data_IF_075242269536
#
_entry.id   IF_075242269536
#
_cell.length_a   1.000
_cell.length_b   1.000
_cell.length_c   1.000
_cell.angle_alpha   90.00
_cell.angle_beta   90.00
_cell.angle_gamma   90.00
#
_symmetry.space_group_name_H-M   'P 1'
#
loop_
_entity.id
_entity.type
_entity.pdbx_description
1 polymer ?
#
# COMPACT_ATOMS: atom_id res chain seq x y z
N UNK A 1 2.87 21.54 3.26
CA UNK A 1 2.27 22.22 1.87
C UNK A 1 0.81 21.33 1.68
N UNK A 2 -0.16 22.59 1.26
CA UNK A 2 -1.65 22.30 1.26
C UNK A 2 -2.09 21.51 0.32
N UNK A 3 -1.34 22.08 -0.84
CA UNK A 3 -1.82 21.09 -1.70
C UNK A 3 -1.27 20.25 -2.02
N UNK A 4 -0.43 19.22 -1.43
CA UNK A 4 -0.38 18.36 -1.24
C UNK A 4 -1.22 17.73 -0.19
N UNK A 5 -1.46 17.83 0.87
CA UNK A 5 -3.24 17.60 2.01
C UNK A 5 -3.93 17.74 1.16
N UNK A 6 -4.73 18.87 0.01
CA UNK A 6 -5.30 18.68 -0.25
C UNK A 6 -5.91 17.39 -1.40
N UNK A 7 -4.53 17.00 -2.15
CA UNK A 7 -4.62 15.57 -2.81
C UNK A 7 -4.79 14.98 -2.04
N UNK A 8 -4.13 14.34 -1.02
CA UNK A 8 -4.52 13.66 -0.05
C UNK A 8 -5.70 13.31 0.13
N UNK A 9 -6.55 14.52 0.67
CA UNK A 9 -8.09 14.39 0.89
C UNK A 9 -9.05 13.89 0.17
N UNK A 10 -8.83 14.63 -1.22
CA UNK A 10 -9.68 14.22 -2.17
C UNK A 10 -8.78 13.02 -3.39
N UNK A 11 -8.07 12.29 -2.34
CA UNK A 11 -7.53 11.37 -3.61
C UNK A 11 -8.76 10.15 -3.99
N UNK A 12 -9.62 10.02 -2.77
CA UNK A 12 -10.42 8.66 -3.66
C UNK A 12 -11.33 9.25 -4.72
N UNK A 13 -11.67 10.84 -5.06
CA UNK A 13 -12.16 11.16 -6.17
C UNK A 13 -11.78 12.32 -7.23
N UNK A 14 -10.48 12.04 -6.89
CA UNK A 14 -9.71 12.42 -8.61
C UNK A 14 -8.98 11.76 -8.72
N UNK A 15 -8.51 11.38 -10.34
CA UNK A 15 -7.69 10.63 -11.30
C UNK A 15 -6.43 11.23 -11.18
N UNK A 16 -5.35 10.07 -10.93
CA UNK A 16 -4.11 11.02 -11.21
C UNK A 16 -3.89 11.54 -12.20
N UNK A 17 -4.53 11.73 -13.35
CA UNK A 17 -4.29 11.89 -14.75
C UNK A 17 -5.18 14.05 -14.64
N UNK A 18 -6.03 13.86 -13.53
CA UNK A 18 -7.10 15.21 -13.66
C UNK A 18 -5.77 16.09 -12.64
N UNK A 19 -4.99 15.24 -11.41
CA UNK A 19 -4.35 15.98 -10.63
C UNK A 19 -3.10 16.47 -11.17
N UNK A 20 -2.58 15.35 -12.74
CA UNK A 20 -1.30 16.21 -13.24
C UNK A 20 -2.03 17.27 -14.46
N UNK A 21 -3.29 17.18 -14.94
CA UNK A 21 -3.34 18.34 -15.80
C UNK A 21 -3.54 19.03 -14.98
N UNK A 22 -4.23 19.39 -13.69
CA UNK A 22 -4.29 20.44 -12.87
C UNK A 22 -3.16 21.01 -12.53
N UNK A 23 -1.96 19.95 -12.00
CA UNK A 23 -0.62 20.93 -12.13
C UNK A 23 0.21 21.29 -13.23
N UNK A 24 -0.60 20.86 -14.25
CA UNK A 24 0.22 21.72 -15.67
C UNK A 24 -0.52 22.77 -15.31
N UNK A 25 -1.38 23.12 -15.45
CA UNK A 25 -2.16 24.39 -15.59
C UNK A 25 -1.92 25.24 -14.83
N UNK A 26 -1.20 24.98 -13.46
CA UNK A 26 -0.77 25.85 -12.26
C UNK A 26 0.78 26.10 -12.67
N UNK A 27 1.52 25.39 -13.53
CA UNK A 27 3.14 25.40 -13.75
C UNK A 27 3.12 26.64 -14.51
N UNK A 28 1.96 27.07 -15.16
CA UNK A 28 2.18 28.23 -16.31
C UNK A 28 2.02 29.44 -15.50
N UNK A 29 1.36 30.60 -14.37
CA UNK A 29 1.76 31.03 -13.62
C UNK A 29 3.15 30.65 -12.74
N UNK A 30 2.79 29.78 -12.76
CA UNK A 30 3.61 29.22 -11.30
C UNK A 30 4.98 28.33 -12.08
N UNK A 31 6.05 28.43 -12.31
CA UNK A 31 7.01 27.67 -12.81
C UNK A 31 7.36 26.37 -11.90
N UNK A 32 7.55 26.95 -10.64
CA UNK A 32 8.57 25.84 -9.93
C UNK A 32 7.47 24.92 -8.98
N UNK A 33 6.00 24.88 -9.45
CA UNK A 33 5.00 23.75 -9.15
C UNK A 33 5.47 22.58 -9.68
N UNK A 34 5.14 21.61 -8.96
CA UNK A 34 5.41 20.29 -9.28
C UNK A 34 4.43 19.86 -10.16
N UNK A 35 5.91 18.91 -11.13
CA UNK A 35 5.06 18.63 -12.77
C UNK A 35 4.11 17.75 -12.76
N UNK A 36 4.29 16.92 -12.18
CA UNK A 36 3.51 15.72 -11.78
C UNK A 36 3.09 15.70 -10.30
N UNK A 37 1.62 14.58 -10.17
CA UNK A 37 1.50 14.17 -8.76
C UNK A 37 2.31 13.30 -8.12
N UNK A 38 3.44 12.89 -8.59
CA UNK A 38 4.61 11.92 -7.96
C UNK A 38 4.81 12.79 -7.16
N UNK A 39 5.57 13.85 -7.58
CA UNK A 39 6.85 14.98 -7.42
C UNK A 39 5.59 15.66 -6.57
N UNK A 40 4.72 15.76 -6.69
CA UNK A 40 3.87 16.96 -5.79
C UNK A 40 3.80 15.60 -4.46
N UNK A 41 2.97 14.73 -4.36
CA UNK A 41 3.27 13.84 -3.36
C UNK A 41 4.45 13.09 -2.61
N UNK A 42 5.88 13.00 -3.13
CA UNK A 42 6.71 13.00 -3.12
C UNK A 42 7.14 11.28 -2.64
N UNK A 43 6.45 10.57 -3.59
CA UNK A 43 6.30 9.11 -3.58
C UNK A 43 8.03 8.57 -3.13
N UNK A 44 7.92 7.87 -2.32
CA UNK A 44 8.90 7.59 -2.03
C UNK A 44 9.90 6.67 -3.03
N UNK A 45 11.12 7.00 -3.62
CA UNK A 45 11.88 6.46 -4.56
C UNK A 45 12.72 5.34 -4.57
N UNK A 46 12.59 4.87 -3.29
CA UNK A 46 13.29 3.39 -1.93
C UNK A 46 12.49 2.98 -1.21
N UNK A 47 12.60 1.16 -1.37
CA UNK A 47 11.81 0.49 -0.72
C UNK A 47 12.53 0.60 0.84
N UNK A 48 11.47 0.98 1.78
CA UNK A 48 12.04 0.98 3.50
C UNK A 48 11.80 -0.67 3.44
N UNK A 49 11.50 -1.48 2.81
CA UNK A 49 11.85 -2.56 3.78
C UNK A 49 13.00 -3.43 2.96
N UNK A 50 13.37 -4.44 4.10
CA UNK A 50 14.33 -5.43 3.57
C UNK A 50 13.76 -6.68 2.63
N UNK A 51 15.19 -6.78 1.37
CA UNK A 51 14.32 -7.16 0.20
C UNK A 51 15.48 -8.26 0.14
N UNK A 52 15.13 -10.00 0.61
CA UNK A 52 16.09 -10.98 0.53
C UNK A 52 16.06 -11.69 -0.89
N UNK A 53 17.47 -11.67 -1.41
CA UNK A 53 17.55 -12.46 -2.41
C UNK A 53 17.67 -14.18 -1.99
N UNK A 54 16.30 -14.51 -3.14
CA UNK A 54 15.36 -15.99 -2.63
C UNK A 54 15.27 -16.36 -3.79
N UNK A 55 16.34 -17.24 -5.08
CA UNK A 55 16.23 -17.48 -6.18
C UNK A 55 15.52 -18.27 -6.01
N UNK A 56 14.29 -18.15 -7.66
CA UNK A 56 14.60 -17.68 -8.27
C UNK A 56 14.23 -15.86 -8.88
N UNK A 57 13.68 -15.54 -7.04
CA UNK A 57 13.32 -14.25 -7.49
C UNK A 57 13.67 -13.20 -5.81
N UNK A 58 12.99 -12.43 -5.24
CA UNK A 58 13.33 -11.97 -4.23
C UNK A 58 12.08 -11.65 -3.23
N UNK A 59 12.43 -11.65 -1.84
CA UNK A 59 11.60 -11.87 -1.35
C UNK A 59 11.43 -10.63 0.01
N UNK A 60 10.69 -9.79 0.12
CA UNK A 60 9.78 -8.99 0.97
C UNK A 60 9.19 -8.95 1.77
N UNK A 61 9.59 -8.79 3.60
CA UNK A 61 8.45 -8.81 4.56
C UNK A 61 7.94 -7.20 4.61
N UNK A 62 6.83 -7.16 4.37
CA UNK A 62 5.89 -6.08 5.08
C UNK A 62 5.10 -6.23 6.07
N UNK A 63 5.02 -7.36 7.06
CA UNK A 63 4.77 -7.31 8.51
C UNK A 63 3.11 -7.60 8.60
N UNK A 64 2.90 -8.52 9.17
CA UNK A 64 1.90 -9.33 9.19
C UNK A 64 0.90 -8.80 10.33
N UNK A 65 2.21 -8.53 11.63
CA UNK A 65 1.71 -8.58 13.22
C UNK A 65 0.84 -7.20 13.54
N UNK A 66 0.77 -6.08 12.66
CA UNK A 66 0.07 -4.65 12.75
C UNK A 66 -1.08 -5.28 11.93
N UNK A 67 -1.17 -5.87 11.38
CA UNK A 67 -2.46 -6.66 10.32
C UNK A 67 -3.34 -7.25 11.08
N UNK A 68 -2.58 -7.90 11.83
CA UNK A 68 -3.15 -9.04 12.89
C UNK A 68 -3.78 -8.38 14.21
N UNK A 69 -2.96 -7.46 14.62
CA UNK A 69 -3.80 -6.32 15.85
C UNK A 69 -4.79 -6.05 15.12
N UNK A 70 -4.79 -5.27 14.37
CA UNK A 70 -5.62 -4.14 13.70
C UNK A 70 -7.03 -5.09 13.27
N UNK A 71 -6.58 -5.86 12.78
CA UNK A 71 -8.29 -7.07 12.49
C UNK A 71 -8.47 -7.27 14.04
N UNK A 72 -7.92 -7.52 15.09
CA UNK A 72 -8.85 -8.37 16.22
C UNK A 72 -8.91 -6.78 16.74
N UNK A 73 -8.22 -5.74 16.79
CA UNK A 73 -9.09 -4.75 17.82
C UNK A 73 -10.58 -4.09 17.39
N UNK A 74 -10.55 -4.12 16.29
CA UNK A 74 -11.37 -3.35 15.07
C UNK A 74 -12.89 -4.55 15.23
N UNK A 75 -12.66 -5.56 15.69
CA UNK A 75 -13.62 -6.78 15.83
C UNK A 75 -13.95 -7.24 17.18
N UNK A 76 -14.56 -6.21 17.50
CA UNK A 76 -15.31 -6.62 19.07
C UNK A 76 -15.97 -8.21 19.62
N UNK A 77 -16.21 -8.64 18.20
CA UNK A 77 -16.32 -10.32 18.54
C UNK A 77 -15.02 -10.97 18.59
N UNK A 78 -13.95 -11.13 17.64
CA UNK A 78 -12.96 -11.35 17.71
C UNK A 78 -11.79 -11.23 18.81
N UNK A 79 -12.09 -9.99 19.48
CA UNK A 79 -11.50 -9.35 20.92
C UNK A 79 -12.22 -10.40 22.03
N UNK A 80 -12.96 -10.67 22.20
CA UNK A 80 -14.09 -11.65 23.13
C UNK A 80 -13.51 -12.96 23.37
N UNK A 81 -14.27 -13.23 21.82
CA UNK A 81 -13.38 -14.57 21.40
C UNK A 81 -12.01 -15.14 21.73
N UNK A 82 -10.81 -14.34 21.32
CA UNK A 82 -9.72 -14.42 21.67
C UNK A 82 -9.51 -14.47 23.24
N UNK A 83 -9.90 -13.23 24.12
CA UNK A 83 -9.90 -13.02 25.15
C UNK A 83 -11.04 -13.95 26.68
N UNK A 84 -11.55 -14.43 25.98
CA UNK A 84 -12.22 -15.38 26.61
C UNK A 84 -12.59 -17.09 26.88
N UNK A 85 -11.64 -17.50 25.73
CA UNK A 85 -11.24 -19.00 25.31
C UNK A 85 -9.70 -19.08 26.01
N UNK A 86 -9.51 -19.90 27.06
CA UNK A 86 -8.43 -20.17 27.47
C UNK A 86 -7.15 -20.92 26.54
N UNK A 87 -7.46 -21.27 25.59
CA UNK A 87 -6.97 -21.80 24.33
C UNK A 87 -7.54 -21.25 23.11
N UNK A 88 -7.27 -20.22 22.43
CA UNK A 88 -8.01 -19.58 21.46
C UNK A 88 -7.39 -20.09 20.51
N UNK A 89 -8.19 -20.48 19.55
CA UNK A 89 -7.44 -20.80 17.89
C UNK A 89 -7.91 -19.81 16.75
N UNK A 90 -6.59 -18.88 16.20
CA UNK A 90 -6.60 -18.38 15.49
C UNK A 90 -6.68 -18.71 13.92
N UNK A 91 -8.01 -18.62 13.31
CA UNK A 91 -7.91 -19.27 11.98
C UNK A 91 -7.60 -18.43 11.06
N UNK A 92 -6.45 -18.42 10.12
CA UNK A 92 -5.70 -17.23 9.21
C UNK A 92 -6.21 -18.21 7.89
N UNK A 93 -6.72 -17.38 6.74
CA UNK A 93 -6.17 -17.81 5.40
C UNK A 93 -5.24 -16.86 5.03
N UNK A 94 -4.46 -17.53 4.10
CA UNK A 94 -3.42 -16.83 3.40
C UNK A 94 -3.72 -17.51 1.93
N UNK A 95 -3.16 -16.14 1.53
CA UNK A 95 -3.85 -17.10 -0.72
C UNK A 95 -2.34 -15.73 -1.14
N UNK A 96 -1.72 -16.54 -2.11
CA UNK A 96 -0.66 -16.63 -2.53
C UNK A 96 -1.32 -16.57 -4.50
N UNK A 97 -0.87 -15.38 -4.65
CA UNK A 97 -1.19 -15.33 -6.11
C UNK A 97 -0.04 -15.19 -6.75
N UNK A 98 0.11 -15.01 -8.12
CA UNK A 98 1.40 -14.54 -9.29
C UNK A 98 0.24 -13.23 -10.22
N UNK A 99 1.06 -12.31 -10.05
CA UNK A 99 0.46 -10.89 -10.81
C UNK A 99 1.58 -10.39 -11.67
N UNK A 100 1.60 -10.74 -12.87
CA UNK A 100 2.36 -10.28 -13.80
C UNK A 100 3.03 -8.85 -13.65
N UNK A 101 4.51 -8.29 -13.56
CA UNK A 101 4.83 -6.69 -13.23
C UNK A 101 5.05 -6.09 -14.15
N UNK A 102 5.20 -6.53 -15.36
CA UNK A 102 5.03 -5.92 -16.99
C UNK A 102 4.46 -6.89 -17.77
N UNK A 103 4.10 -6.52 -19.03
CA UNK A 103 3.65 -6.97 -20.24
C UNK A 103 5.01 -7.73 -20.74
N UNK A 104 5.99 -6.65 -20.24
CA UNK A 104 7.15 -7.05 -21.37
C UNK A 104 8.42 -7.83 -20.48
N UNK A 105 8.04 -8.82 -19.48
CA UNK A 105 8.84 -9.49 -18.97
C UNK A 105 7.34 -10.94 -18.02
N UNK A 106 8.69 -11.98 -18.13
CA UNK A 106 7.95 -13.08 -17.36
C UNK A 106 7.94 -12.83 -15.84
N UNK A 107 8.56 -12.49 -15.53
CA UNK A 107 8.84 -11.61 -13.39
C UNK A 107 7.38 -11.45 -13.51
N UNK A 108 7.02 -12.36 -11.90
CA UNK A 108 5.72 -11.88 -11.48
C UNK A 108 6.13 -11.64 -10.20
N UNK A 109 5.00 -10.44 -9.69
CA UNK A 109 4.93 -10.59 -8.18
C UNK A 109 3.87 -11.64 -6.97
N UNK A 110 4.52 -11.91 -6.14
CA UNK A 110 3.43 -12.70 -5.38
C UNK A 110 3.17 -11.97 -4.14
N UNK A 111 1.66 -11.17 -4.17
CA UNK A 111 1.54 -11.06 -2.70
C UNK A 111 1.11 -12.08 -2.00
N UNK A 112 1.87 -12.26 -1.02
CA UNK A 112 1.26 -12.90 0.27
C UNK A 112 -0.02 -12.02 0.81
N UNK A 113 -1.50 -12.48 0.81
CA UNK A 113 -2.44 -11.74 1.78
C UNK A 113 -2.49 -12.58 3.04
N UNK A 114 -3.41 -12.02 3.84
CA UNK A 114 -3.63 -12.69 4.99
C UNK A 114 -5.37 -12.07 5.26
N UNK A 115 -6.13 -12.87 5.79
CA UNK A 115 -7.65 -12.48 6.51
C UNK A 115 -7.62 -13.74 7.75
N UNK A 116 -8.28 -13.01 8.20
CA UNK A 116 -8.78 -13.54 9.74
C UNK A 116 -10.31 -14.11 9.62
#
# INVERSE_FOLDING_TARGET
DATKQWVLKYRHLLSQRAINDMLQILRVPYPKFPADSRILLKTPNSCPYEIINMPPGFYCHIGIENTIRRLINDSINMHNFLFQNSEPVLPISINIDGLPISNSSKSQFWPILISL
#
